data_IF_518412298302
#
_entry.id   IF_518412298302
#
_cell.length_a   1.000
_cell.length_b   1.000
_cell.length_c   1.000
_cell.angle_alpha   90.00
_cell.angle_beta   90.00
_cell.angle_gamma   90.00
#
_symmetry.space_group_name_H-M   'P 1'
#
loop_
_entity.id
_entity.type
_entity.pdbx_description
1 polymer ?
#
# COMPACT_ATOMS: atom_id res chain seq x y z
N UNK A 1 33.55 9.33 -2.48
CA UNK A 1 33.22 11.01 -2.80
C UNK A 1 32.31 10.87 -3.89
N UNK A 2 32.20 10.51 -5.29
CA UNK A 2 31.17 10.19 -6.42
C UNK A 2 30.00 9.32 -5.59
N UNK A 3 30.11 8.65 -4.91
CA UNK A 3 29.51 7.50 -4.65
C UNK A 3 28.78 8.01 -3.57
N UNK A 4 29.33 8.91 -2.88
CA UNK A 4 28.42 9.39 -1.64
C UNK A 4 27.55 10.59 -1.80
N UNK A 5 27.99 11.54 -2.99
CA UNK A 5 27.10 12.57 -3.63
C UNK A 5 26.02 11.13 -4.82
N UNK A 6 26.61 10.66 -4.89
CA UNK A 6 25.24 9.97 -5.99
C UNK A 6 24.10 9.21 -4.68
N UNK A 7 24.37 9.02 -3.57
CA UNK A 7 23.44 8.94 -2.23
C UNK A 7 22.82 9.87 -1.62
N UNK A 8 23.69 10.79 -1.63
CA UNK A 8 23.00 11.82 -1.36
C UNK A 8 21.95 12.68 -1.97
N UNK A 9 22.43 12.37 -3.13
CA UNK A 9 20.64 13.08 -4.79
C UNK A 9 19.64 11.86 -4.28
N UNK A 10 19.74 10.70 -4.51
CA UNK A 10 18.95 9.65 -4.28
C UNK A 10 17.99 10.01 -2.81
N UNK A 11 18.68 10.25 -1.44
CA UNK A 11 18.07 10.88 -0.87
C UNK A 11 17.12 11.92 -0.90
N UNK A 12 17.80 12.85 -1.38
CA UNK A 12 16.89 14.24 -1.30
C UNK A 12 16.04 14.18 -2.21
N UNK A 13 15.93 13.23 -3.67
CA UNK A 13 14.66 13.19 -4.35
C UNK A 13 13.56 11.98 -4.06
N UNK A 14 14.28 10.68 -3.14
CA UNK A 14 13.01 10.52 -2.30
C UNK A 14 12.41 11.18 -1.64
N UNK A 15 13.22 11.98 -0.85
CA UNK A 15 12.49 12.83 0.43
C UNK A 15 10.96 13.48 -0.31
N UNK A 16 11.68 14.32 -1.71
CA UNK A 16 10.99 15.21 -2.45
C UNK A 16 9.73 14.53 -2.74
N UNK A 17 9.95 13.20 -3.53
CA UNK A 17 8.53 12.52 -3.89
C UNK A 17 7.86 12.46 -2.72
N UNK A 18 8.41 11.60 -1.81
CA UNK A 18 6.96 11.33 -0.34
C UNK A 18 6.60 12.81 -0.34
N UNK A 19 7.08 14.06 0.06
CA UNK A 19 6.33 14.93 0.25
C UNK A 19 5.64 15.56 -0.63
N UNK A 20 6.17 15.23 -1.76
CA UNK A 20 4.60 15.55 -3.11
C UNK A 20 3.96 14.54 -3.03
N UNK A 21 3.83 13.23 -2.98
CA UNK A 21 2.64 12.43 -2.60
C UNK A 21 1.96 12.73 -1.54
N UNK A 22 2.56 13.26 -0.39
CA UNK A 22 1.70 13.08 0.91
C UNK A 22 0.78 15.00 0.31
N UNK A 23 1.24 15.26 -0.37
CA UNK A 23 0.28 16.88 -0.34
C UNK A 23 -0.80 16.43 -1.75
N UNK A 24 -0.74 15.47 -2.77
CA UNK A 24 -1.44 15.11 -3.03
C UNK A 24 -2.27 14.20 -2.18
N UNK A 25 -2.13 13.17 -1.64
CA UNK A 25 -2.74 12.85 -0.53
C UNK A 25 -3.98 13.86 0.15
N UNK A 26 -3.30 14.76 0.57
CA UNK A 26 -3.88 15.78 1.44
C UNK A 26 -4.95 16.56 0.43
N UNK A 27 -4.28 16.62 -0.75
CA UNK A 27 -5.18 17.46 -1.93
C UNK A 27 -6.83 16.38 -2.50
N UNK A 28 -6.56 15.03 -1.87
CA UNK A 28 -7.62 14.01 -2.45
C UNK A 28 -8.54 13.91 -1.16
N UNK A 29 -7.74 14.10 0.03
CA UNK A 29 -8.71 13.35 1.08
C UNK A 29 -9.90 14.59 1.78
N UNK A 30 -9.90 15.90 1.44
CA UNK A 30 -11.23 16.41 1.93
C UNK A 30 -12.07 16.88 0.18
N UNK A 31 -13.04 16.60 0.51
CA UNK A 31 -13.94 17.36 -0.49
C UNK A 31 -14.04 18.34 -0.45
N UNK A 32 -13.93 18.94 0.64
CA UNK A 32 -13.98 20.99 1.14
C UNK A 32 -13.02 21.84 0.24
N UNK A 33 -11.67 20.79 0.19
CA UNK A 33 -10.59 21.55 0.12
C UNK A 33 -10.33 22.19 -1.73
N UNK A 34 -10.62 20.58 -2.20
CA UNK A 34 -10.17 20.50 -3.85
C UNK A 34 -12.17 20.49 -4.58
N UNK A 35 -12.86 21.06 -4.59
CA UNK A 35 -14.12 21.20 -5.50
C UNK A 35 -13.27 20.82 -6.90
N UNK A 36 -14.04 19.89 -7.30
CA UNK A 36 -14.35 19.34 -8.71
C UNK A 36 -12.98 18.43 -8.81
N UNK A 37 -12.40 17.93 -7.62
CA UNK A 37 -10.96 16.82 -8.09
C UNK A 37 -10.87 15.69 -8.72
N UNK A 38 -12.29 15.04 -9.02
CA UNK A 38 -12.62 14.35 -10.03
C UNK A 38 -12.72 15.18 -11.46
N UNK A 39 -13.08 16.16 -11.50
CA UNK A 39 -12.83 16.75 -13.43
C UNK A 39 -11.02 17.13 -13.12
N UNK A 40 -10.73 16.81 -12.57
CA UNK A 40 -9.18 17.71 -12.87
C UNK A 40 -8.19 15.97 -12.61
N UNK A 41 -8.81 14.72 -12.69
CA UNK A 41 -8.52 13.91 -12.39
C UNK A 41 -8.56 12.98 -14.14
N UNK A 42 -10.12 13.42 -14.62
CA UNK A 42 -10.49 13.10 -15.74
C UNK A 42 -9.87 14.26 -16.57
N UNK A 43 -8.79 14.91 -16.45
CA UNK A 43 -8.19 16.09 -17.69
C UNK A 43 -7.41 15.35 -18.26
N UNK A 44 -7.56 15.29 -19.70
CA UNK A 44 -6.42 14.94 -20.60
C UNK A 44 -6.58 13.02 -20.79
N UNK A 45 -8.18 13.15 -20.77
CA UNK A 45 -8.43 11.80 -20.93
C UNK A 45 -8.05 10.80 -19.75
N UNK A 46 -7.72 11.42 -18.53
CA UNK A 46 -7.01 10.62 -17.17
C UNK A 46 -5.67 10.59 -17.41
N UNK A 47 -4.70 11.19 -18.41
CA UNK A 47 -3.69 10.85 -18.00
C UNK A 47 -3.13 11.23 -16.72
N UNK A 48 -3.68 12.11 -15.90
CA UNK A 48 -3.03 12.38 -14.38
C UNK A 48 -2.94 11.37 -13.45
N UNK A 49 -4.32 10.93 -13.99
CA UNK A 49 -4.77 9.78 -13.11
C UNK A 49 -3.85 8.23 -13.44
N UNK A 50 -3.61 7.82 -14.57
CA UNK A 50 -2.38 7.20 -15.27
C UNK A 50 -1.47 7.59 -14.76
N UNK A 51 -0.80 8.90 -14.67
CA UNK A 51 0.77 8.89 -14.34
C UNK A 51 0.55 8.86 -13.04
N UNK A 52 -0.36 9.55 -12.04
CA UNK A 52 -0.39 9.12 -10.52
C UNK A 52 -0.14 7.54 -10.01
N UNK A 53 -1.22 6.95 -10.72
CA UNK A 53 -1.13 5.79 -10.18
C UNK A 53 -0.05 4.84 -10.16
N UNK A 54 0.93 5.15 -11.28
CA UNK A 54 2.04 4.86 -12.26
C UNK A 54 3.03 5.34 -10.99
N UNK A 55 3.22 6.68 -10.92
CA UNK A 55 4.10 6.75 -9.26
C UNK A 55 3.87 6.10 -8.52
N UNK A 56 2.84 5.87 -7.92
CA UNK A 56 2.57 5.30 -6.61
C UNK A 56 2.85 3.87 -6.43
N UNK A 57 2.73 3.25 -7.60
CA UNK A 57 2.97 1.80 -8.05
C UNK A 57 4.19 1.58 -8.31
N UNK A 58 5.05 2.17 -9.26
CA UNK A 58 6.31 1.76 -9.07
C UNK A 58 7.57 2.68 -8.17
N UNK A 59 8.42 1.78 -7.62
CA UNK A 59 9.28 2.18 -7.39
C UNK A 59 10.67 2.95 -8.47
N UNK A 60 11.04 4.39 -7.46
CA UNK A 60 12.34 4.75 -8.31
C UNK A 60 13.56 3.79 -8.56
N UNK A 61 14.58 3.91 -9.76
CA UNK A 61 15.66 2.50 -9.75
C UNK A 61 16.20 2.99 -8.78
N UNK A 62 16.14 1.98 -7.53
CA UNK A 62 16.93 2.16 -6.41
C UNK A 62 17.59 0.52 -6.58
N UNK A 63 18.95 0.40 -6.28
CA UNK A 63 20.26 -1.10 -6.28
C UNK A 63 19.45 -2.02 -5.58
N UNK A 64 19.46 -3.46 -5.87
CA UNK A 64 18.85 -4.55 -5.38
C UNK A 64 19.43 -4.87 -3.73
N UNK A 65 20.18 -4.01 -3.46
CA UNK A 65 20.59 -4.30 -2.27
C UNK A 65 19.70 -3.18 -1.08
N UNK A 66 18.60 -2.14 -1.43
CA UNK A 66 17.90 -1.35 -0.67
C UNK A 66 16.16 -1.81 -0.97
N UNK A 67 16.01 -2.47 -1.92
CA UNK A 67 15.14 -2.98 -2.22
C UNK A 67 14.21 -4.19 -1.11
N UNK A 68 13.28 -3.63 -0.49
CA UNK A 68 12.88 -5.21 0.68
C UNK A 68 13.62 -6.19 0.40
N UNK A 69 13.24 -6.70 1.20
CA UNK A 69 13.74 -8.25 1.39
C UNK A 69 12.32 -8.75 0.98
N UNK A 70 11.93 -9.64 0.19
CA UNK A 70 11.32 -10.97 -0.16
C UNK A 70 10.24 -11.19 1.34
N UNK A 71 9.40 -10.72 1.05
CA UNK A 71 8.85 -11.49 2.36
C UNK A 71 8.38 -13.08 2.56
N UNK A 72 9.69 -13.71 3.09
CA UNK A 72 9.68 -14.52 3.79
C UNK A 72 9.48 -14.53 5.00
N UNK A 73 8.83 -15.57 5.94
CA UNK A 73 9.26 -14.90 7.65
C UNK A 73 10.19 -14.60 8.36
N UNK A 74 11.30 -15.53 7.67
CA UNK A 74 12.71 -15.13 8.30
C UNK A 74 13.03 -13.47 7.80
N UNK A 75 12.83 -13.25 6.94
CA UNK A 75 13.53 -11.91 6.68
C UNK A 75 12.51 -10.61 7.15
N UNK A 76 11.59 -10.79 8.05
CA UNK A 76 10.63 -9.87 8.72
C UNK A 76 10.94 -9.62 9.99
N UNK A 77 12.51 -10.49 10.52
CA UNK A 77 12.68 -11.12 12.12
C UNK A 77 13.87 -10.54 11.79
N UNK A 78 14.81 -10.10 10.53
CA UNK A 78 15.52 -9.10 10.82
C UNK A 78 15.31 -8.00 11.75
N UNK A 79 15.86 -8.11 12.98
CA UNK A 79 16.15 -7.19 13.90
C UNK A 79 17.32 -6.19 13.24
N UNK A 80 17.47 -4.90 13.47
CA UNK A 80 18.44 -4.04 13.21
C UNK A 80 19.34 -4.06 13.56
N UNK A 81 20.05 -5.14 13.92
CA UNK A 81 21.42 -5.42 14.61
C UNK A 81 22.29 -6.04 13.51
N UNK A 82 22.15 -6.92 12.39
CA UNK A 82 23.63 -7.65 11.78
C UNK A 82 23.75 -7.26 10.13
N UNK A 83 23.49 -6.36 9.58
CA UNK A 83 23.42 -5.95 7.94
C UNK A 83 23.61 -4.98 7.54
N UNK A 84 23.68 -3.66 7.86
CA UNK A 84 23.96 -2.12 7.71
C UNK A 84 24.82 -2.09 7.51
N UNK A 85 25.66 -2.19 6.46
CA UNK A 85 27.41 -1.90 6.08
C UNK A 85 27.21 -0.76 5.72
N UNK A 86 26.22 0.28 5.72
CA UNK A 86 26.77 1.62 5.97
C UNK A 86 25.23 2.56 6.59
N UNK A 87 25.37 3.60 7.42
CA UNK A 87 24.36 4.73 7.57
C UNK A 87 23.34 4.83 6.62
N UNK A 88 23.92 5.37 5.43
CA UNK A 88 22.99 5.51 4.46
C UNK A 88 22.02 4.63 4.07
N UNK A 89 22.42 3.43 3.70
CA UNK A 89 21.65 2.10 3.11
C UNK A 89 20.36 2.14 3.87
N UNK A 90 20.57 2.21 5.30
CA UNK A 90 19.22 2.75 6.45
C UNK A 90 18.67 3.12 5.85
N UNK A 91 18.92 5.01 5.78
CA UNK A 91 18.40 5.95 5.89
C UNK A 91 17.47 5.43 3.84
N UNK A 92 18.20 5.12 3.18
CA UNK A 92 17.01 5.16 1.92
C UNK A 92 16.08 3.84 1.80
N UNK A 93 16.39 2.71 2.66
CA UNK A 93 15.49 1.92 3.02
C UNK A 93 14.30 2.38 3.53
N UNK A 94 14.86 3.09 4.96
CA UNK A 94 13.33 3.79 5.70
C UNK A 94 12.51 4.69 4.37
N UNK A 95 13.00 5.85 3.66
CA UNK A 95 12.98 5.90 2.89
C UNK A 95 11.83 5.60 1.65
N UNK A 96 12.33 4.46 1.75
CA UNK A 96 11.70 3.29 0.21
C UNK A 96 9.99 3.06 1.15
N UNK A 97 10.64 2.54 2.49
CA UNK A 97 9.23 2.37 3.49
C UNK A 97 7.91 3.86 3.35
N UNK A 98 8.45 4.76 3.39
CA UNK A 98 7.74 5.94 3.37
C UNK A 98 7.16 6.36 2.57
N UNK A 99 8.10 5.83 1.20
CA UNK A 99 7.17 6.08 0.13
C UNK A 99 6.10 5.20 -0.30
N UNK A 100 6.28 4.48 0.29
CA UNK A 100 5.57 2.70 0.26
C UNK A 100 3.70 3.24 1.23
N UNK A 101 4.25 3.92 1.89
CA UNK A 101 3.07 4.35 3.10
C UNK A 101 2.06 5.61 2.04
N UNK A 102 3.33 6.78 2.09
CA UNK A 102 2.63 7.99 1.51
C UNK A 102 1.96 7.18 -0.36
N UNK A 103 2.53 6.39 -0.51
CA UNK A 103 1.88 6.06 -1.72
C UNK A 103 0.72 4.96 -1.56
N UNK A 104 0.39 4.52 -0.59
CA UNK A 104 -0.61 3.36 -0.01
C UNK A 104 -1.80 3.99 0.18
N UNK A 105 -1.52 5.38 1.01
CA UNK A 105 -2.48 6.50 1.29
C UNK A 105 -3.41 7.21 0.07
N UNK A 106 -2.25 7.28 -0.91
CA UNK A 106 -2.66 7.96 -1.61
C UNK A 106 -3.57 7.29 -2.73
N UNK A 107 -3.39 6.09 -2.93
CA UNK A 107 -4.09 5.25 -3.22
C UNK A 107 -5.35 4.59 -2.89
N UNK A 108 -5.43 4.40 -1.75
CA UNK A 108 -6.90 4.97 -1.12
C UNK A 108 -7.67 5.49 -1.22
N UNK A 109 -6.64 6.84 -1.22
CA UNK A 109 -8.23 8.17 -1.63
C UNK A 109 -8.40 7.83 -3.23
N UNK A 110 -7.83 7.43 -4.14
CA UNK A 110 -8.13 7.31 -5.28
C UNK A 110 -9.22 6.54 -5.52
N UNK A 111 -8.56 5.24 -4.91
CA UNK A 111 -10.14 4.08 -4.64
C UNK A 111 -11.34 4.67 -3.78
N UNK A 112 -11.23 5.31 -3.04
CA UNK A 112 -12.44 5.76 -2.49
C UNK A 112 -13.35 7.51 -3.67
N UNK A 113 -12.32 7.74 -4.01
CA UNK A 113 -12.91 8.90 -5.19
C UNK A 113 -13.61 7.99 -6.92
N UNK A 114 -12.79 6.99 -6.95
CA UNK A 114 -13.20 6.33 -7.97
C UNK A 114 -14.82 5.32 -7.62
N UNK A 115 -14.69 5.01 -6.21
CA UNK A 115 -15.96 4.35 -5.92
C UNK A 115 -17.43 5.08 -5.94
N UNK A 116 -17.01 6.48 -5.11
CA UNK A 116 -18.15 7.80 -5.84
C UNK A 116 -18.44 7.87 -7.09
N UNK A 117 -17.18 8.07 -7.64
CA UNK A 117 -17.84 8.31 -9.21
C UNK A 117 -18.93 6.75 -9.42
N UNK A 118 -18.52 5.97 -9.30
CA UNK A 118 -19.75 4.77 -9.72
C UNK A 118 -21.26 5.22 -9.35
N UNK A 119 -21.44 6.16 -8.04
CA UNK A 119 -22.86 5.81 -7.90
C UNK A 119 -23.57 7.24 -8.45
N UNK A 120 -22.87 8.15 -9.47
CA UNK A 120 -22.97 9.62 -10.08
C UNK A 120 -24.06 9.62 -11.04
N UNK A 121 -24.46 8.62 -11.66
CA UNK A 121 -25.54 8.77 -12.30
C UNK A 121 -25.09 9.05 -14.31
N UNK A 122 -25.46 8.35 -15.26
CA UNK A 122 -25.38 8.64 -16.56
C UNK A 122 -23.96 8.87 -17.40
N UNK A 123 -22.97 9.45 -16.71
CA UNK A 123 -21.11 9.78 -17.44
C UNK A 123 -20.57 8.93 -17.00
N UNK A 124 -20.97 7.63 -17.19
CA UNK A 124 -20.83 6.12 -15.64
C UNK A 124 -19.42 5.78 -16.49
N UNK A 125 -18.79 5.94 -17.64
CA UNK A 125 -17.51 4.94 -18.63
C UNK A 125 -15.82 5.04 -18.46
N UNK A 126 -16.16 6.84 -17.88
CA UNK A 126 -14.18 7.02 -17.50
C UNK A 126 -13.72 7.41 -16.17
N UNK A 127 -13.01 6.57 -15.72
CA UNK A 127 -12.24 6.68 -14.37
C UNK A 127 -13.34 6.33 -13.41
N UNK A 128 -14.38 5.32 -13.20
CA UNK A 128 -14.53 5.12 -12.63
C UNK A 128 -13.49 3.39 -11.49
N UNK A 129 -14.45 2.77 -10.95
CA UNK A 129 -13.43 1.82 -10.20
C UNK A 129 -12.70 0.44 -10.69
N UNK A 130 -13.99 0.14 -11.87
CA UNK A 130 -13.62 -0.90 -13.22
C UNK A 130 -12.53 -0.70 -13.71
N UNK A 131 -12.16 0.92 -14.19
CA UNK A 131 -11.31 1.10 -15.14
C UNK A 131 -9.98 1.27 -14.28
N UNK A 132 -9.81 1.53 -13.24
CA UNK A 132 -8.82 1.53 -12.13
C UNK A 132 -8.37 0.11 -12.31
N UNK A 133 -8.94 -0.49 -11.69
CA UNK A 133 -8.49 -2.09 -11.43
C UNK A 133 -8.02 -2.38 -13.30
N UNK A 134 -8.47 -2.25 -14.35
CA UNK A 134 -8.25 -2.75 -15.29
C UNK A 134 -6.73 -2.12 -15.09
N UNK A 135 -6.53 -0.98 -15.39
CA UNK A 135 -5.73 -0.20 -15.40
C UNK A 135 -3.90 -0.63 -14.95
N UNK A 136 -4.45 -1.05 -13.42
CA UNK A 136 -3.42 -1.79 -12.40
C UNK A 136 -3.31 -3.38 -13.11
N UNK A 137 -4.29 -4.22 -13.49
CA UNK A 137 -3.85 -5.37 -13.98
C UNK A 137 -3.44 -5.67 -15.29
N UNK A 138 -3.65 -4.30 -16.01
CA UNK A 138 -2.56 -4.27 -17.34
C UNK A 138 -1.00 -4.18 -17.01
N UNK A 139 -0.66 -3.84 -16.14
CA UNK A 139 0.51 -3.58 -15.58
C UNK A 139 0.90 -4.59 -14.21
N UNK A 140 0.24 -5.76 -14.10
CA UNK A 140 0.56 -6.98 -13.28
C UNK A 140 2.19 -6.88 -12.42
N UNK A 141 3.02 -7.00 -12.86
CA UNK A 141 4.20 -7.03 -12.74
C UNK A 141 4.35 -5.78 -11.74
N UNK A 142 4.45 -4.16 -12.38
CA UNK A 142 4.23 -3.56 -11.29
C UNK A 142 3.67 -3.52 -10.19
N UNK A 143 1.82 -4.07 -10.53
CA UNK A 143 1.75 -3.86 -9.32
C UNK A 143 1.25 -5.29 -8.32
N UNK A 144 2.46 -6.16 -8.59
CA UNK A 144 2.70 -7.53 -7.92
C UNK A 144 3.79 -6.88 -6.76
N UNK A 145 4.61 -5.92 -7.52
CA UNK A 145 5.58 -5.64 -6.42
C UNK A 145 5.71 -4.34 -5.57
N UNK A 146 4.57 -3.68 -5.87
CA UNK A 146 3.89 -2.68 -5.12
C UNK A 146 2.88 -3.30 -4.31
N UNK A 147 2.89 -4.62 -4.18
CA UNK A 147 1.98 -5.57 -3.23
C UNK A 147 2.69 -6.09 -2.52
N UNK A 148 3.67 -6.44 -2.95
CA UNK A 148 4.70 -6.83 -1.84
C UNK A 148 5.41 -6.10 -0.99
N UNK A 149 5.71 -5.01 -1.45
CA UNK A 149 6.22 -3.62 -0.45
C UNK A 149 5.11 -3.12 0.55
N UNK A 150 3.64 -3.27 0.09
CA UNK A 150 2.34 -3.16 0.93
C UNK A 150 2.74 -4.10 1.92
N UNK A 151 2.72 -5.50 1.80
CA UNK A 151 2.30 -6.59 2.38
C UNK A 151 3.50 -6.19 3.31
N UNK A 152 4.79 -6.06 2.81
CA UNK A 152 5.74 -6.02 3.84
C UNK A 152 5.65 -5.01 5.09
N UNK A 153 4.83 -3.64 4.40
CA UNK A 153 4.81 -2.71 5.88
C UNK A 153 3.28 -3.05 6.53
N UNK A 154 2.57 -3.74 6.00
CA UNK A 154 1.61 -3.88 6.77
C UNK A 154 1.87 -5.24 7.47
N UNK A 155 2.33 -6.62 7.33
CA UNK A 155 2.94 -7.64 8.13
C UNK A 155 4.01 -7.08 9.09
N UNK A 156 5.11 -5.90 9.28
CA UNK A 156 6.00 -4.81 10.17
C UNK A 156 4.90 -4.65 11.06
N UNK A 157 3.43 -4.32 11.28
CA UNK A 157 2.73 -3.44 11.99
C UNK A 157 1.87 -4.36 12.85
N UNK A 158 1.89 -5.73 12.30
CA UNK A 158 0.84 -6.52 12.62
C UNK A 158 1.65 -7.96 13.42
N UNK A 159 3.38 -7.62 13.52
CA UNK A 159 3.84 -8.74 14.05
C UNK A 159 3.90 -8.19 15.61
N UNK A 160 4.55 -9.06 16.31
CA UNK A 160 4.91 -9.13 17.72
C UNK A 160 6.37 -7.41 18.14
N UNK A 161 5.87 -6.88 18.53
CA UNK A 161 7.08 -6.09 18.56
C UNK A 161 7.09 -5.54 20.42
N UNK A 162 8.42 -4.86 20.89
CA UNK A 162 8.09 -4.49 22.14
C UNK A 162 7.26 -3.27 22.40
N UNK A 163 7.11 -2.49 21.41
CA UNK A 163 5.36 -1.88 21.77
C UNK A 163 4.09 -2.34 21.02
N UNK A 164 3.33 -2.77 22.71
CA UNK A 164 2.12 -3.57 22.16
C UNK A 164 1.18 -2.96 21.67
N UNK A 165 1.04 -1.60 21.23
CA UNK A 165 -0.05 -0.51 20.38
C UNK A 165 0.69 0.24 19.55
N UNK A 166 -0.46 -0.01 18.27
CA UNK A 166 0.38 1.14 17.15
C UNK A 166 0.08 2.55 17.69
N UNK A 167 0.66 3.72 16.97
CA UNK A 167 0.54 4.72 17.08
C UNK A 167 -0.46 5.21 16.44
N UNK A 168 -1.46 5.75 16.72
CA UNK A 168 -2.84 6.69 15.98
C UNK A 168 -2.34 6.65 14.64
N UNK A 169 -1.54 7.04 13.85
CA UNK A 169 -0.99 7.70 12.58
C UNK A 169 -0.30 6.41 12.04
N UNK A 170 -0.19 4.59 12.57
CA UNK A 170 0.28 3.35 11.77
C UNK A 170 -1.20 2.55 12.36
N UNK A 171 -2.38 2.94 12.83
CA UNK A 171 -3.33 2.12 13.07
C UNK A 171 -3.99 2.90 12.18
N UNK A 172 -3.86 4.00 11.15
CA UNK A 172 -4.68 4.95 9.73
C UNK A 172 -4.16 3.88 8.96
N UNK A 173 -2.55 4.04 8.63
CA UNK A 173 -2.02 3.49 7.76
C UNK A 173 -2.29 2.21 7.68
N UNK A 174 -2.85 1.19 8.71
CA UNK A 174 -2.82 -0.38 8.48
C UNK A 174 -3.90 -0.56 7.89
N UNK A 175 -5.18 0.04 8.62
CA UNK A 175 -6.46 0.19 7.63
C UNK A 175 -6.46 0.51 6.33
N UNK A 176 -5.94 2.18 5.68
CA UNK A 176 -5.48 2.11 4.52
C UNK A 176 -5.13 0.96 3.70
N UNK A 177 -3.82 0.43 4.39
CA UNK A 177 -3.10 -0.84 3.36
C UNK A 177 -4.13 -2.18 3.19
N UNK A 178 -4.56 -2.11 4.46
CA UNK A 178 -5.76 -3.44 4.19
C UNK A 178 -7.17 -3.13 3.28
N UNK A 179 -7.82 -1.67 3.36
CA UNK A 179 -8.68 -1.39 1.84
C UNK A 179 -8.13 -1.20 1.00
N UNK A 180 -7.17 -1.01 0.79
CA UNK A 180 -6.40 -1.19 -0.71
C UNK A 180 -6.15 -2.46 -1.05
N UNK A 181 -5.66 -3.22 -0.14
CA UNK A 181 -5.73 -5.04 -0.10
C UNK A 181 -6.72 -5.39 -0.76
N UNK A 182 -8.11 -4.87 0.36
CA UNK A 182 -9.29 -5.69 -0.20
C UNK A 182 -10.17 -5.66 -1.42
N UNK A 183 -9.94 -4.13 -1.72
CA UNK A 183 -10.16 -3.61 -2.82
C UNK A 183 -9.63 -4.65 -4.13
N UNK A 184 -8.51 -4.84 -4.38
CA UNK A 184 -7.24 -5.17 -5.08
C UNK A 184 -8.05 -6.55 -4.95
N UNK A 185 -7.99 -7.34 -3.63
CA UNK A 185 -8.84 -8.85 -3.89
C UNK A 185 -9.90 -9.08 -4.30
N UNK A 186 -10.95 -8.28 -4.67
CA UNK A 186 -12.53 -8.17 -4.85
C UNK A 186 -12.47 -7.89 -6.30
N UNK A 187 -11.89 -7.12 -6.62
CA UNK A 187 -11.78 -7.49 -7.76
C UNK A 187 -11.13 -7.43 -9.00
N UNK A 188 -9.68 -7.80 -8.38
CA UNK A 188 -8.71 -8.56 -9.50
C UNK A 188 -8.76 -10.33 -9.22
N UNK A 189 -9.07 -11.01 -10.08
CA UNK A 189 -9.15 -12.41 -9.98
C UNK A 189 -7.41 -12.48 -10.06
N UNK A 190 -6.83 -12.01 -10.92
CA UNK A 190 -4.93 -12.19 -11.27
C UNK A 190 -4.65 -12.07 -9.77
N UNK A 191 -4.59 -10.68 -8.91
CA UNK A 191 -4.14 -10.42 -7.78
C UNK A 191 -4.58 -11.65 -6.44
N UNK A 192 -5.73 -11.62 -6.79
CA UNK A 192 -6.17 -12.58 -6.02
C UNK A 192 -5.47 -14.08 -5.73
N UNK A 193 -5.07 -14.77 -7.05
CA UNK A 193 -4.61 -15.90 -7.52
C UNK A 193 -3.42 -15.51 -7.11
N UNK A 194 -2.53 -14.27 -7.29
CA UNK A 194 -1.13 -14.28 -6.89
C UNK A 194 -0.66 -13.93 -5.86
N UNK A 195 -1.55 -13.28 -4.80
CA UNK A 195 -1.62 -13.33 -3.43
C UNK A 195 -1.51 -14.74 -2.30
N UNK A 196 -2.74 -15.57 -2.48
CA UNK A 196 -2.74 -16.80 -2.51
C UNK A 196 -2.14 -17.48 -2.40
N UNK A 197 -1.58 -17.76 -3.86
CA UNK A 197 -0.24 -18.82 -4.09
C UNK A 197 1.26 -18.24 -3.03
N UNK A 198 1.37 -16.69 -2.87
CA UNK A 198 2.55 -16.50 -2.47
C UNK A 198 2.83 -16.34 -1.07
N UNK A 199 1.20 -16.02 -0.65
CA UNK A 199 1.48 -15.01 0.82
C UNK A 199 0.32 -15.92 1.88
N UNK A 200 0.05 -17.07 1.14
CA UNK A 200 -1.16 -17.98 2.19
C UNK A 200 -0.33 -17.65 3.54
N UNK A 201 0.78 -18.69 4.02
CA UNK A 201 1.43 -19.11 4.80
C UNK A 201 1.53 -17.62 6.08
N UNK A 202 2.04 -16.54 5.53
CA UNK A 202 1.94 -15.32 6.18
C UNK A 202 0.74 -14.48 6.98
N UNK A 203 -0.38 -14.65 6.05
CA UNK A 203 -1.78 -14.78 6.61
C UNK A 203 -2.27 -15.48 7.34
N UNK A 204 -2.30 -16.47 7.44
CA UNK A 204 -2.18 -17.78 8.29
C UNK A 204 -1.79 -17.49 9.81
N UNK A 205 -0.18 -17.37 9.45
CA UNK A 205 0.67 -17.25 10.53
C UNK A 205 0.67 -15.59 11.48
N UNK A 206 0.76 -15.07 11.03
CA UNK A 206 0.88 -13.34 11.17
C UNK A 206 -0.56 -12.35 11.84
N UNK A 207 -1.48 -12.65 10.35
CA UNK A 207 -2.58 -12.00 10.51
C UNK A 207 -3.95 -12.63 11.16
N UNK A 208 -3.54 -13.89 11.31
CA UNK A 208 -4.61 -14.74 12.13
C UNK A 208 -4.85 -14.74 13.35
N UNK A 209 -3.35 -14.24 13.77
CA UNK A 209 -2.70 -14.17 15.17
C UNK A 209 -3.38 -13.46 16.12
N UNK A 210 -3.78 -14.03 17.30
CA UNK A 210 -4.40 -13.60 18.78
C UNK A 210 -4.03 -11.81 19.02
N UNK A 211 -2.60 -11.69 19.18
CA UNK A 211 -1.97 -10.74 19.27
C UNK A 211 -2.03 -9.67 18.70
N UNK A 212 -3.01 -9.50 17.65
CA UNK A 212 -3.35 -8.12 16.63
C UNK A 212 -4.44 -7.27 17.50
N UNK A 213 -5.43 -8.03 18.56
CA UNK A 213 -6.54 -7.27 18.90
C UNK A 213 -5.42 -6.24 20.00
N UNK A 214 -4.27 -6.76 20.69
CA UNK A 214 -3.65 -5.77 21.58
C UNK A 214 -2.83 -4.79 20.79
N UNK A 215 -2.96 -4.71 19.19
CA UNK A 215 -1.92 -3.64 18.54
C UNK A 215 -3.11 -2.44 18.20
N UNK A 216 -4.39 -2.92 17.94
CA UNK A 216 -5.07 -1.89 18.24
C UNK A 216 -6.36 -1.90 19.23
N UNK A 217 -5.97 -0.50 19.78
CA UNK A 217 -6.52 -0.26 21.16
C UNK A 217 -8.22 0.19 21.06
N UNK A 218 -8.83 -0.22 21.45
CA UNK A 218 -10.12 0.03 21.47
C UNK A 218 -10.81 1.55 21.74
N UNK A 219 -9.98 2.30 21.78
CA UNK A 219 -10.50 3.63 22.21
C UNK A 219 -9.72 4.27 20.68
N UNK A 220 -9.34 3.71 19.59
CA UNK A 220 -9.44 4.13 17.99
C UNK A 220 -10.48 4.42 17.59
N UNK A 221 -11.16 5.17 17.21
CA UNK A 221 -12.14 5.12 16.30
C UNK A 221 -12.69 3.81 15.04
N UNK A 222 -11.81 4.04 14.29
CA UNK A 222 -10.98 3.13 13.46
C UNK A 222 -11.20 1.90 13.98
N UNK A 223 -10.62 1.15 15.13
CA UNK A 223 -10.32 -0.32 15.31
C UNK A 223 -11.32 -1.06 15.06
N UNK A 224 -12.46 -1.38 15.28
CA UNK A 224 -13.97 -1.89 15.16
C UNK A 224 -13.54 -2.09 13.19
N UNK A 225 -13.19 -1.23 12.71
CA UNK A 225 -13.73 -1.11 11.17
C UNK A 225 -12.32 -1.62 10.62
N UNK A 226 -11.38 -1.78 11.20
CA UNK A 226 -9.98 -2.24 10.49
C UNK A 226 -9.79 -3.35 10.85
N UNK A 227 -10.32 -4.02 12.16
CA UNK A 227 -10.87 -5.82 12.35
C UNK A 227 -11.44 -6.04 11.38
N UNK A 228 -12.28 -5.44 11.04
CA UNK A 228 -13.61 -6.01 10.08
C UNK A 228 -12.87 -6.09 8.57
N UNK A 229 -12.35 -5.16 8.52
CA UNK A 229 -11.78 -5.23 7.27
C UNK A 229 -10.37 -6.21 6.95
N UNK A 230 -9.84 -6.25 8.10
CA UNK A 230 -8.78 -7.74 8.30
C UNK A 230 -9.25 -8.80 7.79
N UNK A 231 -10.29 -9.10 8.39
CA UNK A 231 -11.16 -10.62 8.24
C UNK A 231 -12.09 -10.44 6.93
N UNK A 232 -12.35 -9.69 6.58
CA UNK A 232 -12.45 -9.85 5.06
C UNK A 232 -11.52 -9.91 4.09
N UNK A 233 -10.42 -9.70 4.55
CA UNK A 233 -9.34 -9.82 3.52
C UNK A 233 -8.76 -11.47 3.86
N UNK A 234 -8.66 -11.60 5.09
CA UNK A 234 -8.27 -13.21 5.47
C UNK A 234 -9.46 -13.88 5.05
N UNK A 235 -10.91 -14.08 4.65
CA UNK A 235 -11.61 -14.37 4.44
C UNK A 235 -11.16 -14.21 2.40
N UNK A 236 -11.09 -13.72 1.83
CA UNK A 236 -10.45 -13.24 0.76
C UNK A 236 -9.28 -14.51 0.57
N UNK A 237 -8.10 -14.82 1.10
CA UNK A 237 -6.92 -14.98 1.20
C UNK A 237 -7.10 -16.61 1.72
N UNK A 238 -7.72 -16.91 2.52
CA UNK A 238 -7.66 -18.33 3.36
C UNK A 238 -8.80 -19.19 3.05
N UNK A 239 -9.92 -18.45 2.27
CA UNK A 239 -10.93 -19.22 1.82
C UNK A 239 -10.51 -19.78 0.64
N UNK A 240 -10.28 -21.04 0.27
CA UNK A 240 -9.89 -22.07 -0.87
C UNK A 240 -11.48 -21.79 -1.65
N UNK A 241 -11.29 -21.39 -2.72
CA UNK A 241 -11.76 -21.70 -3.82
C UNK A 241 -10.77 -22.49 -4.79
N UNK A 242 -11.26 -23.97 -4.05
CA UNK A 242 -10.89 -24.76 -5.63
C UNK A 242 -12.61 -24.54 -6.53
N UNK A 243 -12.33 -24.40 -7.49
CA UNK A 243 -13.13 -24.42 -8.32
C UNK A 243 -12.34 -24.77 -10.06
N UNK A 244 -11.69 -26.35 -9.61
CA UNK A 244 -11.42 -26.65 -10.83
C UNK A 244 -12.92 -26.93 -11.28
N UNK A 245 -13.07 -26.55 -12.38
CA UNK A 245 -13.85 -26.85 -13.72
C UNK A 245 -13.27 -27.21 -14.68
#
# INVERSE_FOLDING_TARGET
MSVQIGNLLKVSFLRLAILLIETIGLMLHDTEIVPNRLVILRLNRGKIMTDVVTILTCLPEIPQRWRPPRLKAQSLIQTDADGWQSSGDAEVSKLVQELTNASTAVLYELILITQQATWGGEEGQFLNLGWLMQFLNSRKAVTFNFLERLLTQAMKLLLPSKDATLSPAQAVLLFQQFSVLRTLLQHSSIISVHIRSSYYEEFRYYVQSPHIVNKLPAAFPITRNTFQLIEEVLKHVLQSKVSIN
#
